data_IF_220029649842
#
_entry.id   IF_220029649842
#
_cell.length_a   1.000
_cell.length_b   1.000
_cell.length_c   1.000
_cell.angle_alpha   90.00
_cell.angle_beta   90.00
_cell.angle_gamma   90.00
#
_symmetry.space_group_name_H-M   'P 1'
#
loop_
_entity.id
_entity.type
_entity.pdbx_description
1 polymer ?
#
# COMPACT_ATOMS: atom_id res chain seq x y z
N UNK A 1 -14.10 -21.20 21.44
CA UNK A 1 -12.69 -21.24 22.19
C UNK A 1 -12.33 -20.33 22.50
N UNK A 2 -12.66 -19.47 24.00
CA UNK A 2 -12.18 -18.18 24.27
C UNK A 2 -10.56 -18.31 24.67
N UNK A 3 -9.82 -17.59 24.13
CA UNK A 3 -8.35 -17.79 24.44
C UNK A 3 -8.33 -16.63 25.89
N UNK A 4 -8.20 -17.30 26.78
CA UNK A 4 -7.82 -16.80 28.20
C UNK A 4 -6.75 -15.66 28.18
N UNK A 5 -6.45 -14.42 27.94
CA UNK A 5 -5.49 -13.84 27.77
C UNK A 5 -5.14 -13.18 29.46
N UNK A 6 -3.72 -13.67 30.00
CA UNK A 6 -3.57 -13.43 31.17
C UNK A 6 -3.49 -12.42 31.51
N UNK A 7 -4.31 -11.55 32.81
CA UNK A 7 -3.99 -9.98 33.03
C UNK A 7 -3.28 -8.65 32.56
N UNK A 8 -2.19 -9.71 33.18
CA UNK A 8 -0.75 -8.40 32.66
C UNK A 8 -1.26 -8.18 31.06
N UNK A 9 -1.16 -9.26 30.41
CA UNK A 9 -1.76 -9.18 28.56
C UNK A 9 -2.42 -8.16 28.55
N UNK A 10 -3.58 -8.27 29.04
CA UNK A 10 -4.63 -7.50 28.91
C UNK A 10 -4.39 -5.89 29.03
N UNK A 11 -4.10 -5.70 30.50
CA UNK A 11 -3.48 -4.33 30.93
C UNK A 11 -2.66 -3.99 29.45
N UNK A 12 -1.74 -4.45 28.87
CA UNK A 12 -0.81 -4.22 27.99
C UNK A 12 -1.30 -3.21 26.91
N UNK A 13 -2.29 -4.44 26.32
CA UNK A 13 -3.07 -4.38 25.36
C UNK A 13 -4.18 -3.06 25.43
N UNK A 14 -4.94 -2.23 26.43
CA UNK A 14 -5.25 -2.12 27.13
C UNK A 14 -4.67 -0.42 26.89
N UNK A 15 -3.51 -0.38 27.43
CA UNK A 15 -3.13 1.09 27.32
C UNK A 15 -2.05 1.20 26.33
N UNK A 16 -1.61 0.72 25.51
CA UNK A 16 -1.56 0.65 23.54
C UNK A 16 -2.26 0.50 22.55
N UNK A 17 -3.83 0.59 23.27
CA UNK A 17 -5.05 1.06 22.55
C UNK A 17 -5.53 -0.72 21.68
N UNK A 18 -4.54 -1.49 21.87
CA UNK A 18 -4.94 -2.63 20.92
C UNK A 18 -6.25 -3.69 21.66
N UNK A 19 -6.81 -4.06 20.68
CA UNK A 19 -8.25 -5.22 21.00
C UNK A 19 -7.28 -6.30 21.24
N UNK A 20 -7.83 -7.64 22.00
CA UNK A 20 -7.31 -9.09 21.92
C UNK A 20 -6.88 -9.84 20.25
N UNK A 21 -8.01 -9.12 19.68
CA UNK A 21 -7.71 -9.86 17.82
C UNK A 21 -5.86 -9.36 17.28
N UNK A 22 -5.59 -8.77 17.90
CA UNK A 22 -4.39 -8.27 17.18
C UNK A 22 -3.34 -9.64 17.66
N UNK A 23 -3.46 -10.25 18.91
CA UNK A 23 -3.06 -11.34 18.78
C UNK A 23 -3.43 -12.52 18.58
N UNK A 24 -5.22 -12.92 18.79
CA UNK A 24 -5.42 -13.64 17.99
C UNK A 24 -5.45 -14.25 16.84
N UNK A 25 -5.46 -12.91 15.60
CA UNK A 25 -5.31 -12.99 14.28
C UNK A 25 -3.55 -13.05 14.09
N UNK A 26 -2.67 -12.56 15.06
CA UNK A 26 -1.41 -12.62 14.67
C UNK A 26 -0.84 -11.59 13.99
N UNK A 27 -1.71 -10.09 14.23
CA UNK A 27 -0.77 -9.37 13.76
C UNK A 27 0.08 -8.69 14.63
N UNK A 28 0.20 -9.45 16.00
CA UNK A 28 0.87 -8.81 16.97
C UNK A 28 1.50 -10.28 17.69
N UNK A 29 2.89 -10.76 18.16
CA UNK A 29 3.11 -11.68 19.21
C UNK A 29 3.62 -10.91 20.41
N UNK A 30 3.52 -11.81 21.39
CA UNK A 30 3.77 -11.64 22.96
C UNK A 30 5.33 -10.64 23.02
N UNK A 31 5.99 -10.91 21.72
CA UNK A 31 7.52 -10.51 21.99
C UNK A 31 7.69 -9.49 21.59
N UNK A 32 6.65 -8.30 20.71
CA UNK A 32 6.51 -7.96 19.56
C UNK A 32 5.55 -6.62 21.31
N UNK A 33 4.49 -7.18 21.62
CA UNK A 33 3.44 -6.51 22.59
C UNK A 33 4.58 -5.87 23.69
N UNK A 34 5.58 -7.01 24.36
CA UNK A 34 6.27 -6.40 25.38
C UNK A 34 7.17 -5.79 24.93
N UNK A 35 8.00 -5.56 23.91
CA UNK A 35 8.51 -4.61 22.93
C UNK A 35 8.36 -2.79 22.79
N UNK A 36 7.28 -3.00 22.72
CA UNK A 36 6.19 -1.67 22.31
C UNK A 36 6.07 -1.46 23.96
N UNK A 37 5.94 -2.27 24.76
CA UNK A 37 5.47 -2.07 25.81
C UNK A 37 6.13 -1.28 26.34
N UNK A 38 7.57 -1.82 26.74
CA UNK A 38 8.52 -1.39 27.19
C UNK A 38 9.02 -0.24 26.55
N UNK A 39 9.35 0.44 24.98
CA UNK A 39 9.24 1.83 24.47
C UNK A 39 8.11 2.96 25.00
N UNK A 40 6.67 2.27 25.09
CA UNK A 40 5.95 3.08 25.40
C UNK A 40 6.24 3.71 26.71
N UNK A 41 6.48 3.00 27.87
CA UNK A 41 6.84 3.20 29.11
C UNK A 41 8.01 4.57 29.02
N UNK A 42 9.23 4.22 28.19
CA UNK A 42 10.44 4.86 28.02
C UNK A 42 10.16 6.21 27.71
N UNK A 43 8.91 6.24 26.71
CA UNK A 43 9.08 7.41 25.60
C UNK A 43 8.06 8.43 26.51
N UNK A 44 7.27 8.36 27.51
CA UNK A 44 6.45 9.04 28.01
C UNK A 44 4.79 8.86 27.88
N UNK A 45 4.79 7.41 27.40
CA UNK A 45 3.07 6.94 27.18
C UNK A 45 2.79 7.81 26.01
N UNK A 46 3.22 8.47 24.66
CA UNK A 46 2.77 9.10 24.09
C UNK A 46 2.49 8.29 22.95
N UNK A 47 1.76 8.79 22.09
CA UNK A 47 1.50 8.01 20.26
C UNK A 47 1.22 6.42 20.18
N UNK A 48 0.48 6.27 21.12
CA UNK A 48 -0.18 4.71 20.81
C UNK A 48 -0.65 4.17 19.47
N UNK A 49 -0.62 4.80 18.57
CA UNK A 49 -0.67 4.88 17.03
C UNK A 49 0.13 4.42 16.35
N UNK A 50 1.56 4.79 16.70
CA UNK A 50 2.82 4.68 16.01
C UNK A 50 2.87 2.83 16.00
N UNK A 51 2.82 2.52 17.20
CA UNK A 51 2.91 1.27 17.42
C UNK A 51 1.87 0.08 16.89
N UNK A 52 0.95 0.48 16.93
CA UNK A 52 -0.37 0.08 16.13
C UNK A 52 -0.42 -0.15 14.76
N UNK A 53 0.50 1.10 14.07
CA UNK A 53 0.99 0.96 12.57
C UNK A 53 2.10 0.52 12.00
N UNK A 54 2.85 0.26 13.32
CA UNK A 54 3.92 -0.79 13.07
C UNK A 54 3.62 -1.91 13.06
N UNK A 55 2.71 -2.39 13.69
CA UNK A 55 2.41 -3.91 13.63
C UNK A 55 1.70 -4.43 12.51
N UNK A 56 0.51 -3.24 11.61
CA UNK A 56 0.43 -3.45 10.75
C UNK A 56 1.34 -3.56 9.28
N UNK A 57 1.82 -2.75 9.21
CA UNK A 57 3.37 -2.49 8.64
C UNK A 57 4.13 -4.13 8.63
N UNK A 58 4.41 -4.92 10.06
CA UNK A 58 4.97 -5.85 9.85
C UNK A 58 4.64 -7.23 9.74
N UNK A 59 3.47 -7.18 9.45
CA UNK A 59 2.30 -8.37 9.30
C UNK A 59 2.04 -8.28 7.83
N UNK A 60 2.35 -7.25 7.18
CA UNK A 60 2.56 -6.71 5.84
C UNK A 60 3.53 -7.66 4.90
N UNK A 61 4.67 -7.35 5.69
CA UNK A 61 6.65 -7.29 5.04
C UNK A 61 6.38 -8.80 5.24
N UNK A 62 5.89 -9.52 6.43
CA UNK A 62 6.09 -10.88 6.34
C UNK A 62 4.85 -11.86 5.81
N UNK A 63 4.52 -11.60 4.62
CA UNK A 63 3.81 -12.00 3.84
C UNK A 63 3.61 -11.67 2.41
N UNK A 64 3.42 -13.04 1.67
CA UNK A 64 3.67 -13.05 0.25
C UNK A 64 2.99 -12.74 -0.42
N UNK A 65 1.67 -13.52 0.12
CA UNK A 65 -0.06 -13.66 -0.22
C UNK A 65 -0.70 -13.75 0.73
N UNK A 66 -1.97 -13.44 0.45
CA UNK A 66 -3.55 -12.85 1.12
C UNK A 66 -4.48 -14.43 1.01
N UNK A 67 -5.01 -14.70 2.35
CA UNK A 67 -6.37 -15.43 2.30
C UNK A 67 -7.32 -14.21 2.21
N UNK A 68 -8.34 -14.73 1.73
CA UNK A 68 -9.96 -13.76 2.52
C UNK A 68 -9.82 -13.70 3.60
N UNK A 69 -9.80 -14.73 4.58
CA UNK A 69 -9.61 -14.55 5.89
C UNK A 69 -8.84 -13.44 6.36
N UNK A 70 -7.64 -13.50 6.43
CA UNK A 70 -6.59 -12.64 6.65
C UNK A 70 -7.10 -11.36 6.33
N UNK A 71 -7.55 -10.86 4.70
CA UNK A 71 -8.15 -9.67 4.38
C UNK A 71 -8.86 -9.23 5.55
N UNK A 72 -10.29 -10.15 5.86
CA UNK A 72 -11.24 -9.51 6.24
C UNK A 72 -10.88 -9.67 7.05
N UNK A 73 -10.09 -9.92 8.44
CA UNK A 73 -9.10 -9.87 9.82
C UNK A 73 -8.71 -8.80 10.15
N UNK A 74 -7.74 -8.22 8.43
CA UNK A 74 -7.16 -6.89 8.46
C UNK A 74 -8.00 -5.93 8.72
N UNK A 75 -9.31 -6.33 7.61
CA UNK A 75 -10.30 -4.59 7.14
C UNK A 75 -11.09 -4.75 8.30
N UNK A 76 -11.29 -5.50 9.61
CA UNK A 76 -12.06 -5.42 10.74
C UNK A 76 -11.14 -4.97 11.87
N UNK A 77 -9.83 -5.08 11.75
CA UNK A 77 -9.17 -3.84 12.24
C UNK A 77 -8.67 -2.71 12.01
N UNK A 78 -8.87 -2.56 10.94
CA UNK A 78 -8.93 -1.01 10.49
C UNK A 78 -10.08 -0.70 10.76
N UNK A 79 -11.39 -0.86 10.60
CA UNK A 79 -12.72 -0.46 10.92
C UNK A 79 -12.71 0.10 12.56
N UNK A 80 -12.02 -0.95 13.39
CA UNK A 80 -12.62 -1.14 14.41
C UNK A 80 -11.05 0.17 15.34
N UNK A 81 -10.10 0.23 14.60
CA UNK A 81 -9.14 0.96 15.05
C UNK A 81 -9.46 2.57 15.76
N UNK A 82 -9.16 3.01 17.07
CA UNK A 82 -9.27 4.34 17.25
C UNK A 82 -8.78 5.43 17.06
N UNK A 83 -7.78 5.30 16.13
CA UNK A 83 -7.41 6.09 15.51
C UNK A 83 -7.37 5.91 13.88
N UNK A 84 -8.91 6.06 13.11
CA UNK A 84 -9.20 5.80 12.10
C UNK A 84 -7.78 6.49 10.79
N UNK A 85 -7.37 7.85 10.81
CA UNK A 85 -6.39 7.88 9.86
C UNK A 85 -5.03 7.06 9.51
N UNK A 86 -4.67 6.84 10.72
CA UNK A 86 -3.62 5.78 10.92
C UNK A 86 -3.74 4.31 10.06
N UNK A 87 -5.13 3.70 10.58
CA UNK A 87 -5.58 2.46 9.88
C UNK A 87 -5.78 2.98 8.48
N UNK A 88 -6.63 3.59 7.77
CA UNK A 88 -7.27 4.00 7.15
C UNK A 88 -5.66 3.89 6.03
N UNK A 89 -4.60 5.05 6.58
CA UNK A 89 -3.37 4.55 5.86
C UNK A 89 -2.64 3.05 5.83
N UNK A 90 -2.98 2.57 6.62
CA UNK A 90 -2.55 1.14 6.59
C UNK A 90 -3.43 0.51 5.65
N UNK A 91 -4.91 0.44 5.61
CA UNK A 91 -5.82 -0.12 4.31
C UNK A 91 -5.19 0.16 3.28
N UNK A 92 -4.57 1.17 2.70
CA UNK A 92 -3.89 1.79 1.53
C UNK A 92 -2.73 1.07 1.32
N UNK A 93 -1.69 0.82 2.39
CA UNK A 93 -0.20 -0.42 2.03
C UNK A 93 -0.91 -1.43 2.05
N UNK A 94 -2.25 -2.28 2.04
CA UNK A 94 -2.47 -2.93 1.91
C UNK A 94 -2.79 -3.62 0.38
N UNK A 95 -3.35 -2.59 -0.03
CA UNK A 95 -3.68 -2.58 -1.32
C UNK A 95 -2.20 -2.68 -2.62
N UNK A 96 -1.33 -1.95 -1.82
CA UNK A 96 -0.03 -1.92 -2.61
C UNK A 96 0.71 -3.39 -2.65
N UNK A 97 0.35 -4.26 -1.81
CA UNK A 97 1.01 -5.69 -1.76
C UNK A 97 1.24 -6.51 -3.03
N UNK A 98 2.07 -6.95 -3.39
CA UNK A 98 2.42 -7.54 -4.94
C UNK A 98 1.41 -9.05 -4.29
N UNK A 99 1.21 -9.14 -3.04
CA UNK A 99 0.21 -11.02 -3.16
C UNK A 99 -1.18 -10.54 -3.13
N UNK A 100 -1.46 -9.63 -3.70
CA UNK A 100 -2.92 -9.17 -4.04
C UNK A 100 -3.55 -9.51 -5.01
N UNK A 101 -4.71 -10.35 -5.00
CA UNK A 101 -5.41 -10.83 -6.15
C UNK A 101 -6.01 -9.46 -6.91
N UNK A 102 -6.98 -9.46 -7.67
CA UNK A 102 -7.71 -8.72 -8.63
C UNK A 102 -9.38 -8.57 -8.03
N UNK A 103 -9.99 -9.72 -7.55
CA UNK A 103 -10.78 -9.59 -6.77
C UNK A 103 -10.80 -8.77 -5.20
N UNK A 104 -9.31 -9.43 -4.86
CA UNK A 104 -8.96 -9.00 -3.42
C UNK A 104 -8.91 -7.63 -3.21
N UNK A 105 -8.24 -7.13 -4.30
CA UNK A 105 -7.91 -5.38 -4.45
C UNK A 105 -9.77 -4.87 -4.39
N UNK A 106 -10.47 -5.30 -5.40
CA UNK A 106 -11.70 -4.45 -5.90
C UNK A 106 -12.64 -4.40 -4.31
N UNK A 107 -12.51 -5.65 -3.74
CA UNK A 107 -13.04 -5.46 -2.11
C UNK A 107 -12.28 -4.82 -1.86
N UNK A 108 -10.81 -4.59 -1.22
CA UNK A 108 -10.48 -3.62 -0.08
C UNK A 108 -10.46 -2.20 -0.39
N UNK A 109 -10.82 -2.11 -1.83
CA UNK A 109 -10.82 -0.88 -2.59
C UNK A 109 -12.47 -0.58 -2.50
N UNK A 110 -12.91 -1.70 -2.49
CA UNK A 110 -14.49 -0.58 -2.25
C UNK A 110 -14.83 -0.82 -0.46
N UNK A 111 -14.29 -1.30 0.68
CA UNK A 111 -14.63 -0.92 1.86
C UNK A 111 -13.34 0.09 2.17
N UNK A 112 -12.64 0.38 1.78
CA UNK A 112 -11.58 1.69 2.16
C UNK A 112 -12.56 2.75 1.41
N UNK A 113 -13.20 3.05 0.18
CA UNK A 113 -13.70 3.83 0.12
C UNK A 113 -15.11 4.22 0.70
N UNK A 114 -15.79 3.21 1.00
CA UNK A 114 -17.00 3.38 1.78
C UNK A 114 -16.73 3.69 3.54
N UNK A 115 -15.83 3.35 3.74
CA UNK A 115 -15.23 3.72 5.48
C UNK A 115 -14.64 4.93 5.63
N UNK A 116 -13.85 5.19 4.17
CA UNK A 116 -13.63 7.08 4.08
C UNK A 116 -14.10 8.00 3.11
N UNK A 117 -15.68 7.80 3.35
CA UNK A 117 -16.38 8.58 2.60
C UNK A 117 -15.95 8.83 1.29
N UNK A 118 -15.15 8.17 0.22
CA UNK A 118 -14.51 8.76 -0.66
C UNK A 118 -13.21 9.52 -0.71
N UNK A 119 -12.94 9.87 0.37
CA UNK A 119 -12.00 11.16 0.98
C UNK A 119 -10.55 9.86 0.34
N UNK A 120 -10.49 9.07 0.46
CA UNK A 120 -9.32 8.16 -0.41
C UNK A 120 -9.08 7.73 -1.86
N UNK A 121 -10.47 8.42 -2.50
CA UNK A 121 -10.48 7.70 -3.93
C UNK A 121 -9.79 8.39 -4.61
N UNK A 122 -8.93 9.49 -4.45
CA UNK A 122 -7.65 9.94 -5.30
C UNK A 122 -6.36 8.24 -5.21
N UNK A 123 -6.14 7.99 -3.75
CA UNK A 123 -4.95 7.14 -3.17
C UNK A 123 -5.47 5.69 -4.02
N UNK A 124 -6.80 5.04 -3.55
CA UNK A 124 -7.12 4.09 -4.42
C UNK A 124 -7.19 4.27 -5.87
N UNK A 125 -7.78 5.12 -6.34
CA UNK A 125 -7.42 4.81 -7.70
C UNK A 125 -5.97 4.98 -8.65
N UNK A 126 -4.96 5.60 -7.77
CA UNK A 126 -3.49 5.53 -7.90
C UNK A 126 -2.92 3.98 -8.06
N UNK A 127 -3.72 3.20 -6.85
CA UNK A 127 -2.98 2.27 -6.52
C UNK A 127 -4.08 1.01 -7.12
N UNK A 128 -4.89 1.73 -8.10
CA UNK A 128 -5.77 0.73 -8.88
C UNK A 128 -4.83 0.80 -10.36
N UNK A 129 -4.63 1.64 -10.93
CA UNK A 129 -3.37 1.99 -11.79
C UNK A 129 -2.13 1.39 -11.75
N UNK A 130 -1.29 0.82 -10.65
CA UNK A 130 0.02 0.55 -10.61
C UNK A 130 -0.46 -1.10 -10.36
N UNK A 131 -1.70 -1.31 -9.52
CA UNK A 131 -2.08 -3.00 -9.94
C UNK A 131 -2.12 -3.42 -10.49
N UNK A 132 -2.96 -2.38 -11.80
CA UNK A 132 -3.39 -3.31 -12.99
C UNK A 132 -2.11 -3.27 -14.24
N UNK A 133 -1.03 -2.18 -14.01
CA UNK A 133 -0.10 -1.85 -14.66
C UNK A 133 1.13 -3.29 -14.32
N UNK A 134 0.92 -3.76 -13.00
CA UNK A 134 1.62 -4.70 -12.43
C UNK A 134 1.57 -6.11 -13.27
N UNK A 135 0.31 -6.45 -13.55
CA UNK A 135 -0.74 -7.61 -14.15
C UNK A 135 -0.35 -7.56 -15.65
N UNK A 136 0.08 -6.69 -16.23
CA UNK A 136 0.22 -6.65 -17.76
C UNK A 136 1.79 -6.61 -18.13
N UNK A 137 1.90 -7.96 -18.90
CA UNK A 137 3.14 -7.99 -19.69
C UNK A 137 2.82 -7.11 -20.85
N UNK A 138 2.16 -6.51 -21.40
CA UNK A 138 2.67 -5.78 -22.66
C UNK A 138 1.81 -4.61 -22.82
N UNK A 139 1.32 -3.30 -23.01
CA UNK A 139 0.91 -2.41 -23.20
C UNK A 139 0.34 -1.98 -24.62
N UNK A 140 -1.07 -1.87 -24.72
CA UNK A 140 -1.11 -1.18 -26.24
C UNK A 140 -1.39 0.37 -25.76
N UNK A 141 -1.41 1.31 -27.07
CA UNK A 141 -1.49 2.87 -27.19
C UNK A 141 -2.95 2.67 -26.18
N UNK A 142 -3.48 2.59 -26.42
CA UNK A 142 -4.80 3.72 -25.61
C UNK A 142 -4.59 3.00 -24.18
N UNK A 143 -4.06 2.03 -23.65
CA UNK A 143 -3.75 1.78 -22.10
C UNK A 143 -2.90 2.72 -21.96
N UNK A 144 -1.50 2.65 -22.59
CA UNK A 144 -0.85 3.18 -22.73
C UNK A 144 -0.90 5.16 -21.90
N UNK A 145 -2.18 5.42 -23.08
CA UNK A 145 -2.45 6.93 -22.96
C UNK A 145 -3.70 7.24 -21.83
N UNK A 146 -4.50 6.39 -21.01
CA UNK A 146 -4.96 5.88 -19.92
C UNK A 146 -4.23 6.51 -18.87
N UNK A 147 -3.07 5.34 -19.09
CA UNK A 147 -2.26 5.53 -17.65
C UNK A 147 -1.12 6.82 -17.53
N UNK A 148 -0.84 7.79 -18.72
CA UNK A 148 -0.40 8.86 -18.98
C UNK A 148 -0.53 9.87 -18.40
N UNK A 149 -2.75 9.90 -18.54
CA UNK A 149 -3.15 10.91 -18.34
C UNK A 149 -3.47 11.13 -17.16
N UNK A 150 -2.94 9.77 -16.05
CA UNK A 150 -2.98 9.82 -14.39
C UNK A 150 -2.48 10.95 -13.90
N UNK A 151 -3.57 11.92 -12.97
CA UNK A 151 -2.47 12.84 -11.90
C UNK A 151 -1.50 12.03 -11.13
N UNK A 152 -1.24 11.42 -11.54
CA UNK A 152 -0.27 10.41 -10.62
C UNK A 152 1.49 10.33 -11.24
N UNK A 153 2.38 11.15 -10.73
CA UNK A 153 3.56 10.66 -11.47
C UNK A 153 4.11 9.63 -10.91
N UNK A 154 3.91 8.71 -9.79
CA UNK A 154 4.24 7.55 -9.60
C UNK A 154 3.56 6.12 -10.69
N UNK A 155 2.70 6.95 -11.29
CA UNK A 155 2.17 5.96 -12.53
C UNK A 155 2.97 6.51 -13.61
N UNK A 156 3.29 6.99 -13.75
CA UNK A 156 4.11 7.53 -15.14
C UNK A 156 5.81 7.20 -15.05
N UNK A 157 6.29 7.13 -14.09
CA UNK A 157 7.54 6.61 -13.31
C UNK A 157 7.48 5.24 -14.21
N UNK A 158 6.24 4.27 -13.27
CA UNK A 158 6.47 3.02 -13.69
C UNK A 158 6.43 2.83 -15.07
N UNK A 159 5.42 3.19 -16.28
CA UNK A 159 5.43 3.25 -17.27
C UNK A 159 7.06 3.55 -18.05
N UNK A 160 7.44 4.37 -17.57
CA UNK A 160 8.42 4.88 -17.85
C UNK A 160 9.80 3.49 -17.50
N UNK A 161 9.71 3.17 -16.65
CA UNK A 161 10.57 2.40 -16.17
C UNK A 161 10.26 0.96 -17.12
N UNK A 162 9.07 0.57 -16.75
CA UNK A 162 8.45 -0.74 -17.67
C UNK A 162 8.18 -0.98 -19.02
N UNK A 163 7.72 -0.26 -19.42
CA UNK A 163 6.91 -0.22 -20.55
C UNK A 163 7.73 0.87 -21.99
N UNK A 164 8.08 2.16 -21.59
CA UNK A 164 8.82 2.98 -22.47
C UNK A 164 10.46 2.63 -22.69
N UNK A 165 10.59 2.40 -22.23
CA UNK A 165 12.41 1.81 -22.85
C UNK A 165 12.52 0.82 -23.99
N UNK A 166 11.34 0.46 -24.27
CA UNK A 166 11.64 -0.71 -25.06
C UNK A 166 10.32 0.14 -26.84
N UNK A 167 9.52 0.87 -26.25
CA UNK A 167 9.16 1.44 -27.30
C UNK A 167 9.33 2.83 -27.32
N UNK A 168 9.88 3.62 -28.55
CA UNK A 168 10.32 4.65 -28.91
C UNK A 168 9.18 6.21 -29.36
N UNK A 169 7.63 5.44 -29.25
CA UNK A 169 6.70 6.10 -29.02
C UNK A 169 6.36 6.50 -27.58
N UNK A 170 6.16 5.45 -27.00
CA UNK A 170 5.76 5.85 -25.55
C UNK A 170 6.97 7.17 -24.73
N UNK A 171 8.00 6.38 -25.41
CA UNK A 171 9.23 8.15 -24.58
C UNK A 171 8.55 9.14 -25.68
N UNK A 172 8.29 9.50 -26.71
CA UNK A 172 8.31 10.82 -26.91
C UNK A 172 6.68 11.15 -26.45
N UNK A 173 6.25 10.25 -26.47
CA UNK A 173 4.53 10.51 -25.47
C UNK A 173 5.42 11.40 -24.13
N UNK A 174 6.17 10.64 -23.50
CA UNK A 174 6.41 11.00 -21.83
C UNK A 174 7.51 12.21 -21.95
N UNK A 175 7.88 12.55 -23.04
CA UNK A 175 8.96 13.62 -23.04
C UNK A 175 8.06 14.87 -23.36
N UNK A 176 7.00 14.78 -24.34
CA UNK A 176 5.69 15.73 -24.45
C UNK A 176 5.16 15.97 -23.03
N UNK A 177 4.32 15.22 -22.67
CA UNK A 177 3.33 15.46 -21.79
C UNK A 177 3.55 14.43 -20.45
N UNK A 178 5.09 14.12 -19.91
CA UNK A 178 5.23 13.68 -18.71
C UNK A 178 4.87 14.76 -17.71
N UNK A 179 3.91 14.04 -16.79
CA UNK A 179 3.55 15.22 -15.49
C UNK A 179 4.88 16.43 -14.62
N UNK A 180 6.07 15.22 -14.30
CA UNK A 180 6.85 16.38 -13.86
C UNK A 180 8.05 16.38 -14.84
N UNK A 181 9.11 17.23 -14.61
CA UNK A 181 9.77 17.75 -15.28
C UNK A 181 11.00 16.69 -15.49
N UNK A 182 11.27 16.27 -14.21
CA UNK A 182 12.18 15.09 -14.09
C UNK A 182 11.80 13.99 -14.88
N UNK A 183 10.25 13.30 -15.37
CA UNK A 183 9.77 12.48 -16.15
C UNK A 183 10.09 12.58 -17.74
N UNK A 184 9.70 13.41 -17.94
CA UNK A 184 9.98 14.02 -19.54
C UNK A 184 11.83 14.57 -19.82
N UNK A 185 12.58 14.53 -18.48
CA UNK A 185 13.83 15.12 -19.01
C UNK A 185 14.57 13.27 -18.89
N UNK A 186 14.03 12.35 -18.08
CA UNK A 186 14.19 10.67 -18.00
C UNK A 186 13.86 10.42 -19.46
N UNK A 187 12.90 10.45 -19.98
CA UNK A 187 12.31 10.13 -21.35
C UNK A 187 13.20 10.41 -22.44
N UNK A 188 13.61 12.10 -22.47
CA UNK A 188 14.60 12.64 -23.52
C UNK A 188 15.63 11.56 -23.44
N UNK A 189 16.52 11.71 -22.41
CA UNK A 189 17.42 11.15 -22.42
C UNK A 189 17.52 9.46 -22.79
N UNK A 190 16.71 8.69 -22.65
CA UNK A 190 16.58 7.28 -22.75
C UNK A 190 16.00 7.45 -24.04
N UNK A 191 15.60 7.62 -25.05
CA UNK A 191 15.30 8.20 -26.40
C UNK A 191 16.51 8.81 -27.23
N UNK A 192 17.30 9.25 -26.60
CA UNK A 192 18.77 9.65 -27.35
C UNK A 192 19.54 8.64 -27.13
N UNK A 193 19.56 7.49 -26.25
CA UNK A 193 20.50 6.54 -26.24
C UNK A 193 20.32 5.68 -26.89
N UNK A 194 18.33 5.05 -27.04
CA UNK A 194 18.37 4.23 -28.30
C UNK A 194 18.69 4.87 -29.62
N UNK A 195 18.43 6.00 -30.11
CA UNK A 195 18.69 6.48 -31.55
C UNK A 195 20.17 6.49 -31.82
N UNK A 196 21.00 6.49 -30.97
CA UNK A 196 22.62 6.15 -30.95
C UNK A 196 23.22 4.78 -30.83
N UNK A 197 22.54 3.85 -30.64
CA UNK A 197 22.64 2.46 -30.78
C UNK A 197 22.35 1.72 -32.12
N UNK A 198 21.71 2.57 -33.08
CA UNK A 198 21.38 2.05 -34.22
C UNK A 198 22.58 2.50 -34.93
N UNK A 199 23.68 1.71 -35.03
CA UNK A 199 25.18 1.94 -36.04
C UNK A 199 25.17 0.48 -36.29
#
# INVERSE_FOLDING_TARGET
>A
MQMDIAQEVKEKLELLQYTPQWLIWGFMDASLLEAQWQAFEQDGRNSPEHYRYTAFRRWLQNRQTYTDAEIKQFLELVESDPDQFMALAAGVDLLRQPGIQAQQFDAIASFLDQLSDGSLAPAILREQYLHELRQLETLSLAEFQRYMHSEHSVVQEYLLENFAQQNGMFLKMLEQDGKTKAIRNRAKQLGKRRSGKRV
#
